data_IF_124547908276
#
_entry.id   IF_124547908276
#
_cell.length_a   1.000
_cell.length_b   1.000
_cell.length_c   1.000
_cell.angle_alpha   90.00
_cell.angle_beta   90.00
_cell.angle_gamma   90.00
#
_symmetry.space_group_name_H-M   'P 1'
#
loop_
_entity.id
_entity.type
_entity.pdbx_description
1 polymer ?
#
# COMPACT_ATOMS: atom_id res chain seq x y z
N UNK A 1 -10.60 -2.46 -15.48
CA UNK A 1 -11.08 -2.65 -14.34
C UNK A 1 -10.41 -2.46 -12.79
N UNK A 2 -11.10 -1.51 -11.88
CA UNK A 2 -9.88 -1.45 -10.68
C UNK A 2 -10.76 -1.76 -9.87
N UNK A 3 -10.46 -2.91 -8.53
CA UNK A 3 -10.69 -3.01 -6.83
C UNK A 3 -10.34 -2.50 -6.22
N UNK A 4 -10.25 -2.88 -5.38
CA UNK A 4 -9.97 -2.25 -3.89
C UNK A 4 -9.27 -3.51 -3.04
N UNK A 5 -8.28 -3.89 -2.52
CA UNK A 5 -7.79 -4.82 -2.06
C UNK A 5 -7.33 -4.57 -0.65
N UNK A 6 -8.31 -4.43 0.46
CA UNK A 6 -7.95 -4.40 1.94
C UNK A 6 -6.88 -4.94 2.37
N UNK A 7 -5.62 -4.87 3.11
CA UNK A 7 -4.53 -5.77 4.00
C UNK A 7 -4.56 -4.90 4.65
N UNK A 8 -4.71 -5.99 6.09
CA UNK A 8 -3.59 -5.38 6.99
C UNK A 8 -2.22 -5.29 7.56
N UNK A 9 -1.77 -4.03 7.45
CA UNK A 9 -0.19 -3.94 6.89
C UNK A 9 0.23 -3.67 8.80
N UNK A 10 1.25 -4.28 9.08
CA UNK A 10 1.35 -4.54 10.81
C UNK A 10 3.37 -3.80 10.85
N UNK A 11 3.35 -2.94 11.39
CA UNK A 11 4.62 -2.69 11.93
C UNK A 11 5.48 -3.75 12.27
N UNK A 12 6.48 -4.26 12.11
CA UNK A 12 7.86 -5.01 12.89
C UNK A 12 7.89 -4.41 13.76
N UNK A 13 8.64 -2.25 13.68
CA UNK A 13 8.92 -2.20 14.99
C UNK A 13 8.42 -2.19 16.07
N UNK A 14 6.81 -1.68 16.24
CA UNK A 14 6.28 -1.31 17.08
C UNK A 14 4.66 -2.12 17.59
N UNK A 15 4.51 -3.05 16.72
CA UNK A 15 3.63 -4.09 16.68
C UNK A 15 2.24 -3.74 15.98
N UNK A 16 1.90 -1.86 15.78
CA UNK A 16 0.54 -1.42 15.64
C UNK A 16 0.61 -2.15 14.08
N UNK A 17 -0.94 -2.35 13.55
CA UNK A 17 -1.62 -2.80 12.88
C UNK A 17 -3.07 -2.15 12.17
N UNK A 18 -2.57 -1.93 11.44
CA UNK A 18 -3.62 -0.89 10.77
C UNK A 18 -4.20 -1.41 8.98
N UNK A 19 -5.16 -1.36 8.71
CA UNK A 19 -5.85 -1.90 7.13
C UNK A 19 -5.60 -0.60 6.41
N UNK A 20 -5.16 -1.26 5.49
CA UNK A 20 -4.27 -0.25 4.26
C UNK A 20 -5.24 -0.57 2.77
N UNK A 21 -5.84 -0.25 1.89
CA UNK A 21 -5.99 -0.31 0.82
C UNK A 21 -5.40 -0.62 -0.42
N UNK A 22 -5.26 -1.56 -1.02
CA UNK A 22 -4.82 -1.63 -2.66
C UNK A 22 -5.46 -1.15 -3.38
N UNK A 23 -5.02 -0.26 -4.59
CA UNK A 23 -5.78 -0.54 -5.82
C UNK A 23 -4.81 -1.51 -6.71
N UNK A 24 -5.98 -2.15 -7.15
CA UNK A 24 -5.73 -3.31 -7.68
C UNK A 24 -6.20 -3.25 -9.18
N UNK A 25 -5.31 -2.68 -10.40
CA UNK A 25 -5.75 -1.96 -11.97
C UNK A 25 -5.60 -3.02 -12.69
N UNK A 26 -6.60 -3.21 -13.62
CA UNK A 26 -5.87 -3.60 -14.96
C UNK A 26 -6.52 -2.50 -15.90
N UNK A 27 -5.76 -1.84 -16.11
CA UNK A 27 -5.26 -0.54 -17.45
C UNK A 27 -6.36 -0.46 -18.56
N UNK A 28 -7.21 0.12 -19.32
CA UNK A 28 -7.48 -0.12 -20.41
C UNK A 28 -6.67 -0.20 -21.68
N UNK A 29 -5.16 -0.61 -20.75
CA UNK A 29 -4.01 -1.06 -22.50
C UNK A 29 -3.41 -2.07 -22.04
N UNK A 30 -3.98 -2.98 -20.73
CA UNK A 30 -3.26 -3.82 -20.39
C UNK A 30 -3.69 -4.68 -21.24
N UNK A 31 -2.35 -5.17 -22.03
CA UNK A 31 -2.67 -6.81 -22.74
C UNK A 31 -3.22 -8.11 -22.03
N UNK A 32 -3.69 -8.86 -22.22
CA UNK A 32 -3.72 -9.91 -21.56
C UNK A 32 -2.94 -10.71 -21.78
N UNK A 33 -2.58 -11.14 -19.96
CA UNK A 33 -1.45 -11.99 -19.83
C UNK A 33 -0.53 -10.77 -18.65
N UNK A 34 -0.74 -9.59 -18.41
CA UNK A 34 0.03 -8.96 -18.05
C UNK A 34 -0.03 -9.01 -16.28
N UNK A 35 0.43 -8.85 -15.59
CA UNK A 35 0.34 -8.54 -13.89
C UNK A 35 -0.18 -7.55 -14.07
N UNK A 36 -1.98 -7.32 -13.20
CA UNK A 36 -2.44 -6.49 -12.69
C UNK A 36 -1.46 -5.10 -11.93
N UNK A 37 -1.37 -3.95 -12.68
CA UNK A 37 -0.83 -2.89 -11.37
C UNK A 37 -1.40 -2.79 -9.93
N UNK A 38 -0.65 -3.04 -9.29
CA UNK A 38 -0.88 -2.61 -7.64
C UNK A 38 -0.39 -1.35 -7.34
N UNK A 39 -1.57 -0.10 -6.70
CA UNK A 39 -0.83 0.87 -5.80
C UNK A 39 -1.80 0.65 -4.92
N UNK A 40 -0.87 0.89 -3.35
CA UNK A 40 -1.46 1.97 -2.01
C UNK A 40 -2.62 2.74 -2.43
N UNK A 41 -3.54 2.31 -2.17
CA UNK A 41 -4.75 3.60 -1.73
C UNK A 41 -5.33 3.84 -0.70
N UNK A 42 -5.37 5.05 -0.38
CA UNK A 42 -5.47 5.37 1.05
C UNK A 42 -4.87 4.07 2.06
N UNK A 43 -3.63 4.36 2.79
CA UNK A 43 -2.91 3.55 4.25
C UNK A 43 -2.95 4.46 4.95
N UNK A 44 -4.08 5.28 5.28
CA UNK A 44 -3.93 6.28 6.27
C UNK A 44 -4.61 5.04 7.53
N UNK A 45 -4.06 4.58 8.91
CA UNK A 45 -3.14 5.95 9.23
C UNK A 45 -1.31 5.84 9.05
N UNK A 46 -1.48 5.01 8.33
CA UNK A 46 0.66 5.28 7.65
C UNK A 46 0.64 6.14 6.66
N UNK A 47 1.94 6.47 6.92
CA UNK A 47 2.18 7.80 5.64
C UNK A 47 3.03 7.49 4.28
N UNK A 48 3.20 7.70 3.34
CA UNK A 48 4.61 7.40 2.14
C UNK A 48 5.26 8.54 2.75
N UNK A 49 6.78 7.46 2.79
CA UNK A 49 7.84 8.05 2.00
C UNK A 49 7.78 8.93 1.41
N UNK A 50 7.87 9.95 1.68
CA UNK A 50 8.28 11.19 0.51
C UNK A 50 9.32 10.94 -0.57
N UNK A 51 10.33 10.25 -0.21
CA UNK A 51 11.43 9.70 -1.25
C UNK A 51 11.43 8.32 -1.87
N UNK A 52 10.37 7.40 -1.18
CA UNK A 52 10.00 6.51 -1.54
C UNK A 52 8.39 6.22 -1.34
N UNK A 53 7.67 6.01 -2.16
CA UNK A 53 6.26 5.97 -2.01
C UNK A 53 5.95 4.61 -2.13
N UNK A 54 7.15 3.60 -1.80
CA UNK A 54 6.72 2.19 -1.96
C UNK A 54 7.07 1.71 -0.58
N UNK A 55 7.47 2.92 0.21
CA UNK A 55 7.68 2.93 1.51
C UNK A 55 6.55 3.67 2.66
N UNK A 56 6.49 2.69 3.63
CA UNK A 56 5.14 3.50 4.54
C UNK A 56 5.53 3.75 5.83
N UNK A 57 5.12 4.88 6.50
CA UNK A 57 6.07 5.33 7.92
C UNK A 57 5.31 4.44 8.88
N UNK A 58 4.92 4.11 9.86
CA UNK A 58 3.89 4.12 11.19
C UNK A 58 4.19 5.09 11.69
N UNK A 59 3.15 5.63 12.32
CA UNK A 59 2.18 6.71 13.07
C UNK A 59 2.78 6.89 14.13
N UNK A 60 3.03 5.59 15.06
CA UNK A 60 3.83 5.36 15.99
C UNK A 60 4.95 5.35 16.45
N UNK A 61 5.99 5.16 15.88
CA UNK A 61 7.29 4.66 15.88
C UNK A 61 7.73 5.91 14.38
N UNK A 62 7.38 6.05 14.00
CA UNK A 62 8.02 6.99 12.76
C UNK A 62 9.28 6.25 11.94
N UNK A 63 8.81 4.50 12.46
CA UNK A 63 9.72 3.96 11.58
C UNK A 63 9.20 3.12 9.98
N UNK A 64 10.38 3.22 8.89
CA UNK A 64 10.00 2.88 7.50
C UNK A 64 9.21 1.37 7.15
N UNK A 65 8.29 0.90 7.01
CA UNK A 65 7.86 0.13 6.55
C UNK A 65 8.23 -0.37 5.04
N UNK A 66 8.32 -1.21 4.53
CA UNK A 66 8.58 -1.29 3.05
C UNK A 66 7.70 -3.17 2.60
#
# INVERSE_FOLDING_TARGET
MAYLDPKTLTCPHCGFSAKVNWVVGVGPHSKPGRTPSRRLYHIAPFTHDPSDRKVVICPECEAAVA
#
